data_IF_693629464840
#
_entry.id   IF_693629464840
#
_cell.length_a   1.000
_cell.length_b   1.000
_cell.length_c   1.000
_cell.angle_alpha   90.00
_cell.angle_beta   90.00
_cell.angle_gamma   90.00
#
_symmetry.space_group_name_H-M   'P 1'
#
loop_
_entity.id
_entity.type
_entity.pdbx_description
1 polymer ?
#
# COMPACT_ATOMS: atom_id res chain seq x y z
N UNK A 1 0.35 6.84 -3.48
CA UNK A 1 0.53 5.88 -4.68
C UNK A 1 2.01 4.67 -4.37
N UNK A 2 2.88 5.56 -4.36
CA UNK A 2 4.04 4.46 -4.36
C UNK A 2 4.70 4.08 -3.51
N UNK A 3 4.44 4.86 -2.08
CA UNK A 3 5.09 4.42 -1.16
C UNK A 3 4.58 3.46 -0.01
N UNK A 4 3.20 2.91 -0.13
CA UNK A 4 2.46 1.70 -0.08
C UNK A 4 2.88 0.40 -0.56
N UNK A 5 2.46 0.86 -2.15
CA UNK A 5 2.89 -0.30 -2.97
C UNK A 5 4.38 -0.75 -2.94
N UNK A 6 5.54 0.27 -2.36
CA UNK A 6 6.78 0.10 -2.49
C UNK A 6 7.42 -0.86 -1.38
N UNK A 7 6.11 -0.22 -0.39
CA UNK A 7 6.80 -0.91 0.93
C UNK A 7 6.30 -2.73 1.20
N UNK A 8 5.32 -2.62 0.67
CA UNK A 8 4.93 -4.35 0.59
C UNK A 8 5.67 -5.11 -0.32
N UNK A 9 6.52 -4.07 -1.45
CA UNK A 9 7.20 -5.10 -1.83
C UNK A 9 8.85 -5.13 -1.41
N UNK A 10 9.26 -4.14 -0.86
CA UNK A 10 10.06 -3.90 0.05
C UNK A 10 10.15 -5.34 1.16
N UNK A 11 9.36 -5.61 1.94
CA UNK A 11 8.99 -6.01 2.64
C UNK A 11 8.71 -7.68 1.94
N UNK A 12 8.51 -8.13 0.84
CA UNK A 12 8.39 -9.30 -0.16
C UNK A 12 9.64 -9.72 0.07
N UNK A 13 10.61 -8.82 -0.76
CA UNK A 13 11.89 -9.34 -1.01
C UNK A 13 12.77 -9.37 0.40
N UNK A 14 12.11 -8.81 1.79
CA UNK A 14 13.59 -8.93 2.59
C UNK A 14 12.90 -10.49 3.28
N UNK A 15 10.95 -11.14 3.24
CA UNK A 15 10.85 -12.36 3.33
C UNK A 15 11.54 -13.42 2.56
N UNK A 16 11.60 -12.71 0.91
CA UNK A 16 12.43 -13.74 -0.01
C UNK A 16 14.09 -13.78 0.86
N UNK A 17 14.94 -12.44 1.36
CA UNK A 17 16.36 -12.94 1.50
C UNK A 17 16.03 -13.69 2.90
N UNK A 18 15.50 -13.94 3.65
CA UNK A 18 15.71 -14.16 5.26
C UNK A 18 14.97 -15.45 5.47
N UNK A 19 14.36 -16.22 4.24
CA UNK A 19 13.55 -17.49 4.24
C UNK A 19 14.62 -18.46 4.30
N UNK A 20 14.07 -19.87 4.45
CA UNK A 20 15.07 -20.92 4.15
C UNK A 20 14.99 -21.89 3.90
N UNK A 21 13.72 -21.75 2.79
CA UNK A 21 13.37 -22.42 1.43
C UNK A 21 13.99 -21.94 0.57
N UNK A 22 14.64 -22.97 0.29
CA UNK A 22 15.32 -22.42 -1.59
C UNK A 22 14.49 -22.28 -2.79
N UNK A 23 13.07 -22.17 -2.38
CA UNK A 23 11.96 -22.41 -3.58
C UNK A 23 11.57 -20.65 -3.47
N UNK A 24 12.09 -19.76 -3.97
CA UNK A 24 11.90 -18.78 -4.38
C UNK A 24 11.59 -18.23 -5.45
N UNK A 25 10.06 -17.61 -5.03
CA UNK A 25 9.47 -16.83 -6.70
C UNK A 25 10.33 -15.86 -7.37
N UNK A 26 10.40 -15.80 -8.53
CA UNK A 26 11.40 -15.09 -9.51
C UNK A 26 11.03 -13.19 -9.02
N UNK A 27 9.51 -13.40 -8.63
CA UNK A 27 9.46 -11.88 -8.62
C UNK A 27 8.39 -11.97 -7.02
N UNK A 28 8.70 -10.55 -6.60
CA UNK A 28 8.18 -10.01 -5.36
C UNK A 28 6.66 -9.82 -5.15
N UNK A 29 6.16 -9.65 -6.66
CA UNK A 29 4.41 -9.90 -6.49
C UNK A 29 4.12 -11.23 -6.74
N UNK A 30 4.86 -11.96 -6.75
CA UNK A 30 4.49 -13.82 -6.48
C UNK A 30 4.25 -14.11 -5.40
N UNK A 31 5.47 -13.53 -4.31
CA UNK A 31 4.91 -13.76 -2.84
C UNK A 31 3.90 -13.95 -2.00
N UNK A 32 3.80 -15.11 -1.24
CA UNK A 32 2.40 -15.16 -0.20
C UNK A 32 2.74 -14.15 0.92
N UNK A 33 1.37 -13.53 1.04
CA UNK A 33 1.39 -12.60 2.31
C UNK A 33 1.55 -13.51 3.45
N UNK A 34 2.26 -12.89 4.25
CA UNK A 34 2.55 -14.30 5.29
C UNK A 34 1.80 -12.66 6.58
N UNK A 35 1.65 -13.46 7.44
CA UNK A 35 1.22 -12.83 9.14
C UNK A 35 2.42 -11.99 9.55
N UNK A 36 3.54 -12.18 9.39
CA UNK A 36 4.01 -11.27 9.55
C UNK A 36 4.83 -10.29 9.02
N UNK A 37 4.87 -10.51 7.86
CA UNK A 37 4.65 -9.34 6.55
C UNK A 37 3.45 -8.04 6.64
N UNK A 38 2.41 -8.72 7.34
CA UNK A 38 1.27 -7.55 7.46
C UNK A 38 1.50 -7.36 8.95
N UNK A 39 1.96 -7.23 10.04
CA UNK A 39 2.37 -7.00 11.21
C UNK A 39 3.66 -5.99 10.57
N UNK A 40 4.72 -6.08 10.34
CA UNK A 40 5.57 -5.04 9.53
C UNK A 40 4.99 -4.26 8.76
N UNK A 41 3.73 -4.32 7.75
CA UNK A 41 3.51 -3.40 7.29
C UNK A 41 2.06 -2.25 7.93
N UNK A 42 1.52 -2.60 8.83
CA UNK A 42 0.89 -2.06 9.75
C UNK A 42 1.55 -1.22 10.82
N UNK A 43 2.85 -1.84 10.80
CA UNK A 43 4.08 -0.55 12.23
C UNK A 43 5.08 0.09 11.25
N UNK A 44 5.39 -0.58 10.26
CA UNK A 44 6.33 0.49 9.59
C UNK A 44 5.96 1.43 8.76
N UNK A 45 4.39 1.36 8.52
CA UNK A 45 3.31 1.93 7.11
C UNK A 45 3.29 3.62 8.34
N UNK A 46 2.34 4.51 7.35
CA UNK A 46 1.54 5.31 7.97
C UNK A 46 0.48 4.66 8.71
N UNK A 47 -0.13 5.29 9.58
CA UNK A 47 -1.40 5.01 10.43
C UNK A 47 -2.78 4.55 8.95
N UNK A 48 -2.87 4.96 7.96
CA UNK A 48 -3.90 4.99 6.47
C UNK A 48 -3.56 3.17 6.53
N UNK A 49 -2.27 2.65 7.12
CA UNK A 49 -1.90 1.19 6.27
C UNK A 49 -2.99 0.70 7.30
N UNK A 50 -2.74 0.61 8.71
CA UNK A 50 -3.48 -0.18 9.56
C UNK A 50 -4.80 -0.33 9.30
N UNK A 51 -5.44 1.22 8.87
CA UNK A 51 -7.09 1.25 8.60
C UNK A 51 -7.26 0.62 7.47
N UNK A 52 -6.63 0.38 6.38
CA UNK A 52 -6.49 -0.69 5.16
C UNK A 52 -6.76 -1.90 5.78
N UNK A 53 -5.60 -2.45 6.44
CA UNK A 53 -5.53 -3.57 6.92
C UNK A 53 -7.09 -3.96 7.64
N UNK A 54 -7.58 -3.12 8.16
CA UNK A 54 -8.50 -3.70 9.01
C UNK A 54 -10.17 -3.42 8.29
N UNK A 55 -10.10 -3.16 6.92
CA UNK A 55 -11.24 -3.33 6.05
C UNK A 55 -10.63 -4.44 5.22
N UNK A 56 -9.81 -5.01 5.02
CA UNK A 56 -9.26 -6.15 4.42
C UNK A 56 -9.37 -7.40 5.16
N UNK A 57 -10.65 -8.13 4.07
CA UNK A 57 -10.56 -9.82 4.36
C UNK A 57 -9.63 -10.87 4.44
N UNK A 58 -8.69 -10.48 5.45
CA UNK A 58 -7.48 -11.27 4.98
C UNK A 58 -7.82 -12.46 4.91
N UNK A 59 -7.33 -13.73 4.45
CA UNK A 59 -6.96 -14.80 4.57
C UNK A 59 -5.35 -15.49 4.34
N UNK A 60 -5.30 -16.06 5.01
CA UNK A 60 -3.60 -16.54 5.29
C UNK A 60 -3.23 -17.18 4.11
N UNK A 61 -1.96 -17.10 3.57
CA UNK A 61 -1.68 -17.82 2.26
C UNK A 61 -2.36 -17.76 0.82
N UNK A 62 -3.48 -17.21 0.43
CA UNK A 62 -4.65 -16.62 -0.61
C UNK A 62 -4.26 -15.83 -0.95
N UNK A 63 -3.83 -14.61 -0.03
CA UNK A 63 -3.44 -13.32 -1.01
C UNK A 63 -1.98 -12.86 -1.49
N UNK A 64 -1.18 -12.90 -2.77
CA UNK A 64 0.11 -12.75 -3.27
C UNK A 64 0.51 -10.90 -3.09
N UNK A 65 1.26 -10.62 -2.78
CA UNK A 65 1.69 -9.56 -3.03
C UNK A 65 1.20 -8.56 -4.21
N UNK A 66 1.24 -8.84 -5.12
CA UNK A 66 0.76 -7.64 -6.26
C UNK A 66 -0.49 -7.48 -6.32
N UNK A 67 -1.43 -8.91 -5.89
CA UNK A 67 -2.82 -8.73 -5.58
C UNK A 67 -2.86 -7.47 -4.14
N UNK A 68 -2.28 -7.42 -3.30
CA UNK A 68 -2.56 -6.49 -2.47
C UNK A 68 -2.05 -5.21 -2.67
N UNK A 69 -0.97 -4.95 -3.18
CA UNK A 69 -0.55 -3.81 -4.43
C UNK A 69 -1.66 -3.45 -5.26
N UNK A 70 -1.79 -4.08 -5.61
CA UNK A 70 -3.53 -3.65 -6.25
C UNK A 70 -4.64 -3.10 -5.35
N UNK A 71 -5.27 -3.80 -4.45
CA UNK A 71 -6.25 -3.33 -3.71
C UNK A 71 -5.92 -2.61 -2.46
N UNK A 72 -4.21 -2.18 -2.35
CA UNK A 72 -3.85 -1.18 -1.50
C UNK A 72 -4.18 0.13 -2.55
N UNK A 73 -3.60 0.33 -3.36
CA UNK A 73 -3.71 1.26 -4.41
C UNK A 73 -5.09 1.53 -4.93
N UNK A 74 -5.93 0.72 -4.89
CA UNK A 74 -7.81 1.50 -4.98
C UNK A 74 -7.69 1.84 -4.14
N UNK A 75 -8.00 0.90 -2.72
CA UNK A 75 -8.04 1.71 -1.65
C UNK A 75 -6.98 3.52 -1.21
N UNK A 76 -6.36 3.43 -1.08
CA UNK A 76 -5.48 5.19 -1.55
C UNK A 76 -6.20 5.43 -2.19
N UNK A 77 -6.30 5.16 -3.57
CA UNK A 77 -6.78 6.39 -4.57
C UNK A 77 -8.84 6.56 -3.97
N UNK A 78 -9.43 5.56 -3.43
CA UNK A 78 -10.38 6.07 -3.03
C UNK A 78 -10.41 7.29 -1.79
N UNK A 79 -9.61 6.67 -1.10
CA UNK A 79 -9.59 7.41 0.51
C UNK A 79 -8.82 9.13 -0.18
N UNK A 80 -7.74 9.25 -0.88
CA UNK A 80 -7.37 10.27 -1.01
C UNK A 80 -7.55 11.35 -2.13
N UNK A 81 -8.42 10.46 -3.35
CA UNK A 81 -9.04 11.58 -4.41
C UNK A 81 -10.20 12.44 -4.07
N UNK A 82 -10.84 12.37 -3.02
CA UNK A 82 -11.81 13.97 -2.51
C UNK A 82 -11.11 14.47 -1.82
N UNK A 83 -10.25 14.24 -1.36
CA UNK A 83 -9.02 15.61 -0.62
C UNK A 83 -8.13 15.79 -1.39
N UNK A 84 -7.56 15.03 -2.45
CA UNK A 84 -6.63 16.03 -3.71
C UNK A 84 -7.59 16.92 -4.44
N UNK A 85 -9.03 16.63 -4.68
CA UNK A 85 -10.22 17.38 -5.31
C UNK A 85 -10.36 18.96 -4.61
N UNK A 86 -10.34 18.72 -3.36
CA UNK A 86 -10.61 19.31 -2.54
C UNK A 86 -9.96 20.33 -2.60
N UNK A 87 -8.67 20.22 -2.04
CA UNK A 87 -7.40 20.93 -2.05
C UNK A 87 -6.87 22.09 -3.60
N UNK A 88 -7.44 21.08 -4.86
CA UNK A 88 -6.75 21.46 -6.20
C UNK A 88 -8.00 22.70 -6.18
N UNK A 89 -9.46 22.43 -5.54
CA UNK A 89 -10.23 23.17 -5.95
C UNK A 89 -10.16 24.45 -4.69
N UNK A 90 -9.25 24.66 -3.45
CA UNK A 90 -8.69 25.93 -3.18
C UNK A 90 -7.87 26.54 -3.71
N UNK A 91 -6.87 25.88 -3.84
CA UNK A 91 -5.44 26.33 -4.38
C UNK A 91 -5.81 27.26 -5.85
N UNK A 92 -6.83 26.34 -6.54
CA UNK A 92 -7.21 27.39 -7.71
C UNK A 92 -8.24 28.47 -7.79
N UNK A 93 -9.03 28.81 -6.53
CA UNK A 93 -9.72 29.82 -5.78
C UNK A 93 -8.58 30.84 -5.06
N UNK A 94 -7.41 29.99 -4.62
CA UNK A 94 -7.05 31.45 -4.12
C UNK A 94 -5.88 31.96 -5.26
N UNK A 95 -5.34 31.21 -6.10
CA UNK A 95 -4.77 31.59 -7.47
C UNK A 95 -5.33 32.59 -8.50
N UNK A 96 -6.78 32.63 -8.48
CA UNK A 96 -7.71 33.39 -9.05
C UNK A 96 -8.08 34.48 -8.25
N UNK A 97 -7.82 34.93 -6.58
CA UNK A 97 -7.78 36.15 -6.33
C UNK A 97 -6.26 36.95 -5.79
N UNK A 98 -5.55 35.96 -6.03
CA UNK A 98 -4.14 36.70 -5.93
C UNK A 98 -3.87 37.16 -7.24
N UNK A 99 -4.49 37.05 -8.14
CA UNK A 99 -4.76 37.36 -9.72
C UNK A 99 -5.70 38.81 -9.88
N UNK A 100 -6.69 38.91 -8.96
CA UNK A 100 -7.48 39.95 -8.97
C UNK A 100 -6.74 41.58 -7.87
#
# INVERSE_FOLDING_TARGET
>A
MEQGTRCLRELAVLEIIFSEDERFPKSPDDVQCTSQMWLRFARLGPEMYSRYLATLQWREGEDKVGVLVNKLRIYEDTVTAPFRTHVSSVETRLAEQVRS
#
